data_IF_063263098986
#
_entry.id   IF_063263098986
#
_cell.length_a   1.000
_cell.length_b   1.000
_cell.length_c   1.000
_cell.angle_alpha   90.00
_cell.angle_beta   90.00
_cell.angle_gamma   90.00
#
_symmetry.space_group_name_H-M   'P 1'
#
loop_
_entity.id
_entity.type
_entity.pdbx_description
1 polymer ?
#
# COMPACT_ATOMS: atom_id res chain seq x y z
N UNK A 1 13.48 -17.26 -13.32
CA UNK A 1 13.20 -15.98 -12.23
C UNK A 1 12.41 -16.85 -10.96
N UNK A 2 13.20 -16.92 -9.83
CA UNK A 2 13.04 -17.77 -8.78
C UNK A 2 11.09 -17.08 -8.61
N UNK A 3 10.40 -18.05 -7.99
CA UNK A 3 9.09 -17.34 -7.69
C UNK A 3 8.74 -17.05 -6.69
N UNK A 4 9.94 -16.75 -5.46
CA UNK A 4 9.94 -16.15 -4.62
C UNK A 4 10.09 -14.41 -4.71
N UNK A 5 10.81 -13.99 -5.91
CA UNK A 5 10.92 -12.49 -6.51
C UNK A 5 9.51 -12.50 -6.87
N UNK A 6 9.19 -12.89 -7.92
CA UNK A 6 7.46 -12.65 -8.64
C UNK A 6 6.72 -12.29 -7.21
N UNK A 7 6.53 -13.35 -6.09
CA UNK A 7 5.73 -12.49 -5.18
C UNK A 7 5.82 -11.17 -4.27
N UNK A 8 7.28 -10.94 -4.08
CA UNK A 8 7.73 -9.43 -3.59
C UNK A 8 7.75 -8.52 -4.88
N UNK A 9 7.93 -8.62 -5.70
CA UNK A 9 7.84 -7.94 -7.00
C UNK A 9 6.21 -7.71 -7.08
N UNK A 10 5.57 -8.52 -7.23
CA UNK A 10 4.08 -8.29 -7.28
C UNK A 10 3.27 -7.49 -5.98
N UNK A 11 4.01 -7.99 -4.57
CA UNK A 11 3.73 -6.94 -3.74
C UNK A 11 4.30 -5.26 -3.59
N UNK A 12 5.40 -5.27 -4.19
CA UNK A 12 5.04 -4.07 -5.04
C UNK A 12 4.66 -2.81 -5.77
N UNK A 13 4.19 -3.92 -6.78
CA UNK A 13 3.65 -3.14 -7.82
C UNK A 13 2.07 -3.32 -7.33
N UNK A 14 1.52 -3.68 -6.47
CA UNK A 14 0.56 -3.60 -5.84
C UNK A 14 0.29 -2.49 -4.65
N UNK A 15 1.26 -1.91 -3.50
CA UNK A 15 1.67 -1.38 -2.59
C UNK A 15 1.79 -0.04 -2.94
N UNK A 16 2.69 0.07 -4.22
CA UNK A 16 3.08 2.05 -5.06
C UNK A 16 1.75 2.31 -5.40
N UNK A 17 1.05 1.59 -6.37
CA UNK A 17 -0.23 2.58 -6.85
C UNK A 17 -1.01 3.13 -5.59
N UNK A 18 -1.14 2.00 -4.93
CA UNK A 18 -2.52 2.43 -3.55
C UNK A 18 -1.75 2.96 -2.77
N UNK A 19 -0.42 3.48 -2.20
CA UNK A 19 -0.35 4.39 -1.37
C UNK A 19 0.40 5.73 -1.89
N UNK A 20 0.27 5.70 -3.50
CA UNK A 20 0.60 7.02 -3.87
C UNK A 20 -0.97 7.26 -4.07
N UNK A 21 -2.26 6.57 -4.54
CA UNK A 21 -3.86 7.36 -4.41
C UNK A 21 -3.78 7.89 -3.45
N UNK A 22 -3.35 7.17 -1.70
CA UNK A 22 -3.75 7.52 -0.49
C UNK A 22 -3.03 8.79 -0.16
N UNK A 23 -2.16 8.43 -0.31
CA UNK A 23 -0.96 9.69 -0.50
C UNK A 23 -1.49 11.55 -0.83
N UNK A 24 -2.01 11.03 -2.50
CA UNK A 24 -2.38 12.23 -2.89
C UNK A 24 -3.86 13.00 -2.32
N UNK A 25 -4.97 11.54 -2.30
CA UNK A 25 -6.18 11.66 -1.48
C UNK A 25 -5.98 12.91 -0.29
N UNK A 26 -5.38 11.99 0.45
CA UNK A 26 -4.69 13.15 2.08
C UNK A 26 -3.90 13.83 1.89
N UNK A 27 -3.33 13.98 1.44
CA UNK A 27 -3.04 15.89 0.96
C UNK A 27 -3.97 16.73 0.30
N UNK A 28 -4.53 16.17 -0.67
CA UNK A 28 -5.55 17.41 -0.87
C UNK A 28 -7.11 17.33 -0.15
N UNK A 29 -7.29 16.53 0.96
CA UNK A 29 -8.61 16.72 2.04
C UNK A 29 -7.93 17.14 3.09
N UNK A 30 -6.39 17.61 3.53
CA UNK A 30 -5.78 17.68 4.75
C UNK A 30 -5.26 19.75 3.79
N UNK A 31 -4.37 19.74 3.52
CA UNK A 31 -4.01 20.86 2.80
C UNK A 31 -4.14 21.64 1.50
N UNK A 32 -4.68 20.95 0.37
CA UNK A 32 -5.48 21.45 -0.51
C UNK A 32 -4.15 21.71 -1.47
N UNK A 33 -3.90 22.24 -2.48
CA UNK A 33 -2.91 22.67 -3.73
C UNK A 33 -2.43 23.88 -3.15
N UNK A 34 -2.06 23.94 -1.78
CA UNK A 34 -0.55 24.95 -1.59
C UNK A 34 0.35 25.04 -2.27
N UNK A 35 1.64 25.89 -1.62
CA UNK A 35 2.43 26.40 -2.40
C UNK A 35 3.76 25.03 -2.28
N UNK A 36 3.32 24.16 -1.46
CA UNK A 36 4.28 22.69 -0.92
C UNK A 36 3.47 21.95 -1.41
N UNK A 37 2.35 21.71 -1.54
CA UNK A 37 1.85 20.51 -1.65
C UNK A 37 2.61 19.10 -1.99
N UNK A 38 3.21 19.15 -3.26
CA UNK A 38 4.01 18.18 -3.62
C UNK A 38 5.09 17.48 -3.05
N UNK A 39 5.81 18.94 -2.37
CA UNK A 39 7.23 18.20 -1.22
C UNK A 39 6.77 17.63 0.03
N UNK A 40 5.22 18.04 0.35
CA UNK A 40 4.85 16.96 1.34
C UNK A 40 4.20 15.92 1.17
N UNK A 41 3.30 15.58 -0.10
CA UNK A 41 3.47 14.61 -0.94
C UNK A 41 4.52 13.45 -0.97
N UNK A 42 5.43 14.05 -1.63
CA UNK A 42 6.59 13.26 -1.68
C UNK A 42 7.79 12.55 -0.55
N UNK A 43 7.11 13.94 0.69
CA UNK A 43 7.89 13.42 1.90
C UNK A 43 7.11 12.45 2.42
N UNK A 44 5.85 12.52 2.60
CA UNK A 44 4.59 11.68 3.34
C UNK A 44 4.45 10.15 2.66
N UNK A 45 4.68 10.56 1.30
CA UNK A 45 4.34 8.78 0.47
C UNK A 45 6.03 8.43 0.94
N UNK A 46 6.83 8.62 0.35
CA UNK A 46 7.91 7.92 0.69
C UNK A 46 8.32 7.46 2.23
N UNK A 47 7.71 8.22 3.11
CA UNK A 47 7.50 7.37 4.96
C UNK A 47 6.63 6.53 4.65
N UNK A 48 5.77 6.11 4.14
CA UNK A 48 4.64 5.25 3.77
C UNK A 48 5.24 4.05 3.40
N UNK A 49 5.76 4.63 2.10
CA UNK A 49 6.02 3.00 1.35
C UNK A 49 6.94 1.84 2.40
N UNK A 50 7.78 2.55 2.89
CA UNK A 50 8.13 1.23 3.69
C UNK A 50 7.35 0.33 4.85
N UNK A 51 6.40 1.59 5.23
CA UNK A 51 5.62 0.85 6.27
C UNK A 51 4.82 0.03 5.48
N UNK A 52 4.15 0.09 4.54
CA UNK A 52 3.03 -0.14 3.64
C UNK A 52 3.50 -1.68 3.37
N UNK A 53 4.67 -1.47 3.08
CA UNK A 53 5.51 -2.89 2.46
C UNK A 53 5.22 -3.97 3.30
N UNK A 54 5.87 -3.47 5.12
CA UNK A 54 5.86 -4.48 5.69
C UNK A 54 4.75 -4.87 6.25
N UNK A 55 3.54 -3.68 6.43
CA UNK A 55 2.05 -4.36 6.58
C UNK A 55 1.55 -5.44 5.99
N UNK A 56 2.11 -4.98 4.38
CA UNK A 56 1.20 -6.02 3.33
C UNK A 56 1.69 -7.36 3.53
N UNK A 57 3.21 -7.62 3.96
CA UNK A 57 3.51 -9.18 4.47
C UNK A 57 2.56 -9.95 5.59
N UNK A 58 2.05 -9.35 6.36
CA UNK A 58 1.59 -9.34 7.26
C UNK A 58 -0.15 -9.84 7.06
N UNK A 59 -0.81 -8.17 6.50
CA UNK A 59 -2.29 -8.63 5.91
C UNK A 59 -2.26 -9.39 4.88
N UNK A 60 -1.31 -9.94 3.97
CA UNK A 60 -1.92 -10.60 2.67
C UNK A 60 -2.20 -12.06 3.36
N UNK A 61 -1.13 -12.52 4.12
CA UNK A 61 -1.39 -13.70 4.45
C UNK A 61 -2.97 -14.53 5.30
N UNK A 62 -3.03 -12.86 6.22
CA UNK A 62 -4.05 -12.73 7.17
C UNK A 62 -5.19 -12.60 6.71
N UNK A 63 -5.49 -12.09 5.30
CA UNK A 63 -6.26 -11.86 4.45
C UNK A 63 -6.77 -12.70 4.25
N UNK A 64 -5.76 -13.49 3.51
CA UNK A 64 -6.15 -14.64 2.67
C UNK A 64 -6.99 -16.03 3.92
N UNK A 65 -6.25 -16.01 4.84
CA UNK A 65 -6.94 -17.41 5.73
C UNK A 65 -8.42 -16.66 6.22
N UNK A 66 -8.64 -14.95 6.34
CA UNK A 66 -10.38 -14.99 6.51
C UNK A 66 -11.03 -15.10 5.05
N UNK A 67 -10.68 -15.13 4.31
CA UNK A 67 -11.27 -15.09 3.05
C UNK A 67 -11.72 -16.83 2.65
N UNK A 68 -10.51 -17.67 3.10
CA UNK A 68 -10.85 -18.64 3.01
C UNK A 68 -11.50 -20.03 4.36
N UNK A 69 -11.79 -18.80 5.48
CA UNK A 69 -12.31 -19.20 6.50
C UNK A 69 -14.04 -18.61 6.11
N UNK A 70 -14.24 -17.61 5.51
CA UNK A 70 -15.86 -17.27 4.85
C UNK A 70 -16.26 -18.13 3.86
N UNK A 71 -15.15 -18.74 2.99
CA UNK A 71 -15.82 -19.12 1.92
C UNK A 71 -15.88 -21.16 1.98
N UNK A 72 -15.33 -21.27 3.38
CA UNK A 72 -15.66 -22.59 3.54
C UNK A 72 -16.45 -22.63 4.68
N UNK A 73 -17.74 -21.85 4.91
CA UNK A 73 -18.74 -22.00 5.31
C UNK A 73 -20.00 -21.90 4.65
N UNK A 74 -19.96 -22.27 3.42
CA UNK A 74 -20.47 -22.64 2.64
C UNK A 74 -20.37 -24.25 2.13
#
# INVERSE_FOLDING_TARGET
MDKKFYKYINTLFVVVPMTLIMAFVGLIRNYGFGENWVLLFLKSWSTMIPVAYLAAFVIIPKARTITESITKKE
#
